data_IF_045380957337
#
_entry.id   IF_045380957337
#
_cell.length_a   1.000
_cell.length_b   1.000
_cell.length_c   1.000
_cell.angle_alpha   90.00
_cell.angle_beta   90.00
_cell.angle_gamma   90.00
#
_symmetry.space_group_name_H-M   'P 1'
#
loop_
_entity.id
_entity.type
_entity.pdbx_description
1 polymer ?
#
# COMPACT_ATOMS: atom_id res chain seq x y z
N UNK A 1 12.59 -20.13 -0.03
CA UNK A 1 12.85 -18.40 1.10
C UNK A 1 12.88 -17.78 0.01
N UNK A 2 11.86 -17.28 -0.17
CA UNK A 2 11.09 -15.95 -0.99
C UNK A 2 10.07 -14.55 -0.51
N UNK A 3 10.55 -13.45 -0.61
CA UNK A 3 10.14 -12.62 -0.36
C UNK A 3 8.80 -12.05 -1.75
N UNK A 4 7.57 -11.42 -1.54
CA UNK A 4 6.83 -11.21 -2.47
C UNK A 4 6.29 -9.63 -1.74
N UNK A 5 5.89 -9.11 -2.78
CA UNK A 5 5.34 -7.91 -2.61
C UNK A 5 4.04 -7.35 -3.62
N UNK A 6 3.09 -7.07 -3.20
CA UNK A 6 1.92 -6.67 -4.11
C UNK A 6 1.80 -5.53 -4.30
N UNK A 7 2.12 -4.28 -5.00
CA UNK A 7 1.72 -3.60 -5.11
C UNK A 7 0.68 -2.94 -6.24
N UNK A 8 -0.51 -2.00 -5.79
CA UNK A 8 -1.86 -2.16 -5.78
C UNK A 8 -1.77 -0.36 -6.12
N UNK A 9 -2.15 0.14 -7.69
CA UNK A 9 -2.21 1.07 -7.90
C UNK A 9 -3.03 1.28 -8.68
N UNK A 10 -4.07 2.00 -8.95
CA UNK A 10 -5.24 1.51 -10.15
C UNK A 10 -6.08 1.36 -10.02
N UNK A 11 -7.52 2.11 -9.86
CA UNK A 11 -8.49 2.07 -9.68
C UNK A 11 -10.21 2.18 -10.31
N UNK A 12 -10.71 1.18 -11.33
CA UNK A 12 -12.01 1.78 -11.68
C UNK A 12 -13.14 1.38 -11.47
N UNK A 13 -14.42 1.67 -11.11
CA UNK A 13 -15.53 1.04 -11.26
C UNK A 13 -15.82 0.11 -12.26
N UNK A 14 -16.11 -1.25 -12.24
CA UNK A 14 -16.07 -2.13 -13.32
C UNK A 14 -17.50 -2.30 -13.96
N UNK A 15 -18.75 -1.48 -13.79
CA UNK A 15 -19.57 -1.39 -14.22
C UNK A 15 -19.63 0.19 -15.55
N UNK A 16 -18.24 0.46 -15.45
CA UNK A 16 -18.34 1.47 -16.26
C UNK A 16 -17.98 1.04 -17.81
N UNK A 17 -18.52 1.47 -19.05
CA UNK A 17 -18.26 1.19 -20.08
C UNK A 17 -16.56 0.33 -20.23
N UNK A 18 -16.21 -0.22 -21.18
CA UNK A 18 -15.04 -0.48 -21.20
C UNK A 18 -14.04 -0.57 -20.15
N UNK A 19 -14.44 -0.09 -18.99
CA UNK A 19 -13.61 0.01 -18.10
C UNK A 19 -12.30 -0.76 -17.73
N UNK A 20 -12.22 -1.85 -17.94
CA UNK A 20 -10.73 -2.72 -17.77
C UNK A 20 -9.81 -1.92 -18.87
N UNK A 21 -10.06 -1.53 -20.39
CA UNK A 21 -9.51 -1.41 -21.22
C UNK A 21 -9.37 0.22 -20.98
N UNK A 22 -10.03 1.15 -20.32
CA UNK A 22 -9.71 2.55 -20.06
C UNK A 22 -8.84 2.33 -18.88
N UNK A 23 -9.23 1.58 -17.95
CA UNK A 23 -7.55 1.29 -16.69
C UNK A 23 -6.65 1.17 -17.35
N UNK A 24 -6.35 0.19 -17.94
CA UNK A 24 -5.50 -0.51 -18.75
C UNK A 24 -4.52 0.67 -19.65
N UNK A 25 -5.60 1.69 -20.54
CA UNK A 25 -5.03 2.40 -21.42
C UNK A 25 -4.17 3.74 -20.76
N UNK A 26 -4.87 4.08 -19.14
CA UNK A 26 -4.55 5.40 -19.09
C UNK A 26 -3.09 5.54 -18.63
N UNK A 27 -2.31 6.70 -18.67
CA UNK A 27 -1.13 6.97 -18.71
C UNK A 27 -0.88 7.42 -17.76
N UNK A 28 -1.44 8.24 -16.83
CA UNK A 28 -1.79 8.36 -15.43
C UNK A 28 -1.33 7.43 -14.69
N UNK A 29 -2.22 6.66 -14.42
CA UNK A 29 -2.44 5.50 -13.68
C UNK A 29 -1.07 4.28 -14.32
N UNK A 30 -0.84 4.22 -15.12
CA UNK A 30 0.30 3.57 -15.30
C UNK A 30 1.60 3.91 -15.07
N UNK A 31 1.94 5.13 -14.91
CA UNK A 31 3.03 5.97 -14.71
C UNK A 31 2.75 6.18 -12.88
N UNK A 32 2.06 6.14 -12.26
CA UNK A 32 1.98 5.92 -10.88
C UNK A 32 1.99 4.58 -10.33
N UNK A 33 1.36 3.67 -11.22
CA UNK A 33 1.97 2.44 -11.13
C UNK A 33 3.14 1.88 -10.94
N UNK A 34 3.67 2.71 -11.85
CA UNK A 34 5.34 2.18 -11.93
C UNK A 34 6.40 2.71 -11.23
N UNK A 35 5.78 3.86 -10.38
CA UNK A 35 6.34 4.46 -9.21
C UNK A 35 6.68 3.72 -8.12
N UNK A 36 5.30 2.92 -8.11
CA UNK A 36 4.71 2.07 -6.76
C UNK A 36 6.01 1.19 -7.38
N UNK A 37 6.04 0.54 -7.95
CA UNK A 37 6.65 -0.79 -8.50
C UNK A 37 8.08 -0.75 -8.09
N UNK A 38 8.63 0.35 -8.56
CA UNK A 38 10.25 1.10 -8.25
C UNK A 38 10.14 1.26 -6.82
N UNK A 39 9.76 1.91 -6.02
CA UNK A 39 9.90 2.26 -4.41
C UNK A 39 9.57 0.84 -3.67
N UNK A 40 8.81 -0.11 -4.64
CA UNK A 40 8.90 -1.48 -3.42
C UNK A 40 10.12 -2.76 -4.15
N UNK A 41 10.61 -1.98 -5.10
CA UNK A 41 11.64 -2.93 -5.61
C UNK A 41 12.32 -2.39 -4.85
N UNK A 42 12.74 -1.48 -4.72
CA UNK A 42 14.30 -0.70 -3.86
C UNK A 42 13.62 -1.02 -2.50
N UNK A 43 12.74 -0.86 -1.85
CA UNK A 43 12.42 -1.42 -0.50
C UNK A 43 12.78 -3.15 -0.32
N UNK A 44 12.32 -3.90 -1.09
CA UNK A 44 13.23 -4.93 -1.15
C UNK A 44 14.34 -5.61 -1.20
N UNK A 45 15.10 -4.69 -1.95
CA UNK A 45 16.82 -4.62 -2.30
C UNK A 45 17.41 -4.09 -1.06
N UNK A 46 17.11 -4.09 0.11
CA UNK A 46 17.68 -3.87 1.20
C UNK A 46 17.57 -5.36 2.78
N UNK A 47 17.15 -5.87 1.42
CA UNK A 47 16.80 -7.49 2.69
C UNK A 47 16.96 -8.39 1.68
N UNK A 48 16.45 -8.49 0.33
CA UNK A 48 16.61 -9.72 -0.25
C UNK A 48 17.46 -9.49 -1.43
N UNK A 49 17.58 -10.74 -2.34
CA UNK A 49 18.49 -10.42 -3.89
C UNK A 49 17.24 -10.98 -5.20
N UNK A 50 17.96 -11.02 -6.04
CA UNK A 50 17.34 -11.47 -7.48
C UNK A 50 16.25 -10.63 -7.25
N UNK A 51 15.99 -9.31 -7.66
CA UNK A 51 14.45 -8.89 -7.07
C UNK A 51 14.04 -8.89 -8.85
N UNK A 52 13.18 -9.56 -8.64
CA UNK A 52 11.78 -9.79 -10.20
C UNK A 52 10.92 -9.38 -9.82
N UNK A 53 10.06 -8.37 -11.07
CA UNK A 53 8.82 -8.37 -11.46
C UNK A 53 8.02 -9.35 -12.22
N UNK A 54 7.69 -10.31 -11.57
CA UNK A 54 7.06 -11.65 -11.92
C UNK A 54 5.83 -11.81 -12.55
N UNK A 55 4.93 -10.57 -12.64
CA UNK A 55 4.01 -10.45 -12.98
C UNK A 55 4.02 -8.75 -13.25
N UNK A 56 3.69 -7.75 -14.06
CA UNK A 56 3.66 -6.58 -14.59
C UNK A 56 1.91 -5.83 -14.71
N UNK A 57 1.50 -5.17 -13.63
CA UNK A 57 0.10 -4.25 -13.85
C UNK A 57 -1.09 -5.21 -14.84
N UNK A 58 -1.20 -6.07 -13.74
CA UNK A 58 -2.52 -6.89 -14.21
C UNK A 58 -3.52 -6.36 -13.56
N UNK A 59 -5.06 -6.44 -13.92
CA UNK A 59 -5.78 -6.17 -13.59
C UNK A 59 -6.63 -7.25 -12.71
N UNK A 60 -6.79 -7.21 -11.38
CA UNK A 60 -8.64 -7.98 -10.79
C UNK A 60 -9.39 -7.53 -10.70
N UNK A 61 -10.69 -8.43 -10.68
CA UNK A 61 -11.90 -8.52 -10.63
C UNK A 61 -12.24 -7.60 -8.97
N UNK A 62 -12.73 -7.55 -8.21
CA UNK A 62 -12.51 -7.01 -6.37
C UNK A 62 -14.05 -6.69 -6.87
N UNK A 63 -14.77 -7.58 -5.66
CA UNK A 63 -16.37 -7.83 -4.77
C UNK A 63 -15.95 -6.62 -4.11
N UNK A 64 -17.06 -5.45 -4.05
CA UNK A 64 -16.84 -4.90 -2.53
C UNK A 64 -18.32 -4.64 -2.37
N UNK A 65 -18.60 -3.77 -0.99
CA UNK A 65 -19.88 -3.80 -1.09
C UNK A 65 -20.70 -2.64 -1.58
N UNK A 66 -19.98 -1.68 -2.46
CA UNK A 66 -20.89 -0.68 -3.26
C UNK A 66 -20.74 -1.31 -4.58
N UNK A 67 -20.70 -2.16 -5.05
CA UNK A 67 -20.21 -3.28 -6.47
C UNK A 67 -18.97 -3.25 -6.94
N UNK A 68 -18.89 -3.63 -7.96
CA UNK A 68 -17.44 -4.38 -8.36
C UNK A 68 -16.76 -3.25 -9.01
N UNK A 69 -15.01 -3.65 -8.88
CA UNK A 69 -14.22 -2.73 -9.36
C UNK A 69 -12.65 -3.84 -10.13
N UNK A 70 -12.53 -2.91 -10.92
CA UNK A 70 -10.93 -3.26 -11.40
C UNK A 70 -10.37 -2.82 -10.54
N UNK A 71 -9.40 -3.55 -10.21
CA UNK A 71 -7.93 -2.93 -9.20
C UNK A 71 -6.41 -3.08 -10.56
N UNK A 72 -5.29 -2.72 -10.58
CA UNK A 72 -4.49 -3.24 -11.03
C UNK A 72 -3.52 -3.45 -9.71
N UNK A 73 -2.40 -4.12 -10.23
CA UNK A 73 -1.68 -5.11 -9.10
C UNK A 73 -0.60 -5.41 -9.52
N UNK A 74 0.80 -5.94 -9.22
CA UNK A 74 2.19 -6.21 -9.87
C UNK A 74 2.55 -7.06 -8.75
N UNK A 75 3.05 -8.48 -9.22
CA UNK A 75 3.89 -9.33 -8.24
C UNK A 75 5.49 -9.06 -8.21
N UNK A 76 5.89 -8.78 -7.28
CA UNK A 76 7.26 -8.63 -7.20
C UNK A 76 8.37 -9.76 -6.02
N UNK A 77 8.92 -10.22 -6.85
CA UNK A 77 9.74 -11.38 -6.28
C UNK A 77 10.97 -11.20 -5.66
N UNK A 78 11.45 -11.40 -4.56
CA UNK A 78 13.04 -11.48 -3.86
C UNK A 78 13.37 -12.81 -2.95
N UNK A 79 15.25 -13.03 -3.38
CA UNK A 79 15.36 -14.29 -2.53
C UNK A 79 15.58 -13.87 -1.32
N UNK A 80 14.92 -14.34 -0.50
CA UNK A 80 15.83 -14.14 1.01
C UNK A 80 16.85 -15.15 1.45
N UNK A 81 17.23 -14.51 2.29
CA UNK A 81 18.92 -15.42 2.67
C UNK A 81 17.93 -16.79 3.55
N UNK A 82 19.03 -17.79 4.09
CA UNK A 82 18.37 -19.27 4.24
C UNK A 82 17.94 -18.70 6.08
N UNK A 83 18.50 -18.00 6.69
CA UNK A 83 18.06 -17.71 7.63
C UNK A 83 17.12 -16.74 8.40
N UNK A 84 15.93 -16.41 7.19
CA UNK A 84 15.74 -15.26 7.20
C UNK A 84 14.64 -15.27 8.50
N UNK A 85 14.09 -16.37 9.12
CA UNK A 85 12.95 -16.31 10.44
C UNK A 85 13.99 -15.39 11.37
N UNK A 86 14.90 -15.70 11.46
CA UNK A 86 16.13 -15.40 12.92
C UNK A 86 15.91 -14.04 12.31
N UNK A 87 16.01 -12.99 11.14
CA UNK A 87 15.86 -11.89 11.16
C UNK A 87 14.74 -10.92 10.85
N UNK A 88 13.20 -11.57 10.81
CA UNK A 88 11.86 -10.83 10.68
C UNK A 88 12.36 -9.80 11.04
N UNK A 89 12.73 -9.32 12.35
CA UNK A 89 12.20 -8.00 13.45
C UNK A 89 13.26 -7.03 12.18
N UNK A 90 14.87 -7.42 12.17
CA UNK A 90 15.21 -6.24 11.38
C UNK A 90 15.43 -6.39 10.06
N UNK A 91 14.46 -7.34 9.28
CA UNK A 91 14.03 -7.02 7.76
C UNK A 91 12.95 -6.27 7.64
N UNK A 92 12.19 -6.36 8.60
CA UNK A 92 10.58 -5.34 8.97
C UNK A 92 11.35 -3.86 9.08
N UNK A 93 11.91 -4.01 9.77
CA UNK A 93 13.13 -2.62 10.84
C UNK A 93 13.51 -1.50 9.56
N UNK A 94 14.52 -2.30 8.35
CA UNK A 94 14.99 -2.18 7.14
C UNK A 94 13.79 -1.91 6.03
N UNK A 95 12.59 -2.30 6.27
CA UNK A 95 11.55 -2.18 5.28
C UNK A 95 10.62 -0.77 5.68
N UNK A 96 10.57 -0.70 6.65
CA UNK A 96 9.74 0.55 7.87
C UNK A 96 10.31 1.49 7.48
N UNK A 97 10.12 3.01 7.63
CA UNK A 97 8.22 2.96 6.74
C UNK A 97 8.20 2.69 5.43
N UNK A 98 7.25 1.91 4.94
CA UNK A 98 7.05 1.01 3.78
C UNK A 98 7.17 1.97 2.65
N UNK A 99 8.14 2.54 1.44
CA UNK A 99 7.84 2.60 0.29
C UNK A 99 6.92 3.38 0.15
N UNK A 100 5.42 2.76 -0.48
CA UNK A 100 4.44 3.10 -0.45
C UNK A 100 3.57 3.99 0.13
N UNK A 101 4.09 4.56 1.65
CA UNK A 101 3.50 5.06 2.34
C UNK A 101 4.01 6.78 2.60
N UNK A 102 5.86 6.28 2.29
CA UNK A 102 6.51 7.46 2.58
C UNK A 102 6.92 8.47 1.34
N UNK A 103 7.02 7.91 -0.07
CA UNK A 103 7.29 7.82 -0.86
C UNK A 103 8.84 7.91 -1.22
N UNK A 104 9.22 8.89 -1.91
CA UNK A 104 10.81 8.67 -2.08
C UNK A 104 10.84 10.56 -2.71
N UNK A 105 12.46 10.80 -2.16
CA UNK A 105 13.40 10.22 -1.09
C UNK A 105 12.86 9.52 -0.01
N UNK A 106 13.42 8.45 0.43
CA UNK A 106 12.52 8.07 1.82
C UNK A 106 12.61 8.74 2.95
N UNK A 107 13.88 9.06 3.49
CA UNK A 107 14.52 10.19 4.59
C UNK A 107 13.66 11.29 4.36
N UNK A 108 13.96 11.95 3.23
CA UNK A 108 13.33 13.84 3.28
C UNK A 108 11.56 13.69 3.46
N UNK A 109 10.83 12.90 2.71
CA UNK A 109 9.60 12.64 2.72
C UNK A 109 9.25 12.37 4.23
N UNK A 110 10.01 11.49 5.34
CA UNK A 110 9.52 11.28 6.39
C UNK A 110 9.77 12.53 7.42
N UNK A 111 10.73 12.99 7.11
CA UNK A 111 11.12 14.49 7.25
C UNK A 111 9.70 15.65 7.51
N UNK A 112 9.44 15.78 5.95
CA UNK A 112 8.21 16.49 5.53
C UNK A 112 6.74 16.14 6.48
N UNK A 113 6.38 14.65 6.48
CA UNK A 113 5.48 14.47 7.20
C UNK A 113 5.24 14.59 8.63
N UNK A 114 6.48 14.60 8.93
CA UNK A 114 6.63 15.02 10.25
C UNK A 114 6.98 16.05 11.04
N UNK A 115 6.82 17.14 10.18
CA UNK A 115 7.12 18.44 10.42
C UNK A 115 5.53 19.23 10.30
N UNK A 116 4.93 18.19 8.87
CA UNK A 116 3.52 18.39 8.47
C UNK A 116 2.17 18.16 9.75
N UNK A 117 2.62 17.01 10.06
CA UNK A 117 1.86 15.94 11.25
C UNK A 117 2.08 16.57 12.78
N UNK A 118 0.85 17.16 13.39
CA UNK A 118 1.14 17.44 14.84
C UNK A 118 1.21 16.54 15.97
N UNK A 119 0.89 14.89 15.48
CA UNK A 119 1.04 13.47 16.21
C UNK A 119 1.62 12.51 16.32
N UNK A 120 1.85 11.90 16.74
CA UNK A 120 1.97 10.28 16.20
C UNK A 120 1.03 9.70 15.88
N UNK A 121 1.89 8.95 14.98
CA UNK A 121 0.80 7.84 13.95
C UNK A 121 0.72 6.48 14.73
N UNK A 122 0.96 6.32 15.62
CA UNK A 122 0.80 4.97 16.41
C UNK A 122 0.81 4.15 15.55
N UNK A 123 0.33 3.17 15.15
CA UNK A 123 -0.04 1.81 14.55
C UNK A 123 0.15 2.36 13.44
N UNK A 124 -0.59 3.41 13.19
CA UNK A 124 -1.36 3.51 11.88
C UNK A 124 0.51 3.60 10.63
N UNK A 125 0.36 3.56 9.59
CA UNK A 125 1.45 3.18 8.74
C UNK A 125 2.44 2.20 8.97
N UNK A 126 2.58 1.58 10.32
CA UNK A 126 3.57 0.35 10.78
C UNK A 126 2.76 -0.72 9.87
N UNK A 127 3.11 -1.90 10.63
CA UNK A 127 3.11 -3.20 9.73
C UNK A 127 2.75 -3.65 10.67
N UNK A 128 1.65 -4.97 10.34
CA UNK A 128 0.86 -5.70 10.99
C UNK A 128 1.14 -7.35 10.44
N UNK A 129 0.98 -8.26 10.94
CA UNK A 129 1.31 -9.70 10.36
C UNK A 129 0.66 -11.14 10.90
N UNK A 130 0.98 -11.88 10.74
CA UNK A 130 1.21 -13.49 11.29
C UNK A 130 2.08 -14.10 10.61
N UNK A 131 2.63 -15.13 11.69
CA UNK A 131 4.17 -15.82 11.79
C UNK A 131 3.45 -17.12 12.02
N UNK A 132 3.48 -17.89 11.50
CA UNK A 132 3.43 -19.41 11.33
C UNK A 132 4.76 -20.45 12.34
N UNK A 133 5.96 -19.65 12.18
CA UNK A 133 6.96 -20.63 12.45
C UNK A 133 7.45 -20.74 11.26
N UNK A 134 7.33 -20.89 9.61
CA UNK A 134 7.45 -20.88 8.60
C UNK A 134 7.92 -19.73 7.36
N UNK A 135 6.41 -18.86 7.82
CA UNK A 135 6.02 -18.18 6.71
C UNK A 135 5.61 -17.22 7.43
N UNK A 136 5.73 -16.08 6.69
CA UNK A 136 5.14 -14.45 7.43
C UNK A 136 4.25 -13.97 6.20
N UNK A 137 3.62 -13.33 6.74
CA UNK A 137 2.59 -12.91 6.40
C UNK A 137 1.69 -11.54 6.50
N UNK A 138 2.02 -10.21 6.06
CA UNK A 138 2.07 -9.23 6.43
C UNK A 138 1.78 -8.26 5.43
N UNK A 139 0.81 -6.88 6.17
CA UNK A 139 0.94 -5.76 5.48
C UNK A 139 0.84 -4.96 6.54
N UNK A 140 0.56 -3.32 5.38
CA UNK A 140 0.86 -2.05 6.02
C UNK A 140 -0.74 -1.37 6.59
N UNK A 141 -0.78 -0.95 8.18
CA UNK A 141 -2.17 -0.87 8.49
C UNK A 141 -2.65 0.71 8.33
N UNK A 142 -3.00 0.21 7.21
CA UNK A 142 -4.10 1.60 6.60
C UNK A 142 -5.58 1.25 7.14
N UNK A 143 -6.55 2.18 6.74
CA UNK A 143 -8.20 2.07 6.50
C UNK A 143 -8.56 1.35 7.73
N UNK A 144 -8.11 1.12 9.54
CA UNK A 144 -8.56 0.42 10.15
C UNK A 144 -9.64 1.40 11.08
N UNK A 145 -10.10 1.05 12.24
CA UNK A 145 -10.40 1.55 13.41
C UNK A 145 -9.68 1.03 14.17
N UNK A 146 -9.49 2.40 15.23
CA UNK A 146 -8.62 1.90 16.48
C UNK A 146 -9.36 2.55 17.50
N UNK A 147 -9.59 1.55 18.93
CA UNK A 147 -10.57 2.37 20.12
C UNK A 147 -9.52 3.32 20.85
N UNK A 148 -9.50 4.49 21.03
CA UNK A 148 -8.79 5.22 22.38
C UNK A 148 -9.20 5.64 23.33
N UNK A 149 -9.23 5.82 24.40
CA UNK A 149 -10.07 5.74 25.48
C UNK A 149 -11.53 5.36 25.26
N UNK A 150 -12.32 4.83 24.72
CA UNK A 150 -13.53 4.20 24.86
C UNK A 150 -14.42 4.54 23.47
N UNK A 151 -13.52 5.61 23.00
CA UNK A 151 -14.02 5.68 21.20
C UNK A 151 -12.97 5.72 20.11
N UNK A 152 -13.85 5.24 18.84
CA UNK A 152 -13.91 4.66 17.70
C UNK A 152 -13.36 5.85 16.70
N UNK A 153 -11.92 5.19 16.44
CA UNK A 153 -11.36 6.08 15.48
C UNK A 153 -10.99 5.67 14.32
N UNK A 154 -11.40 6.18 12.68
CA UNK A 154 -11.39 5.71 11.50
C UNK A 154 -9.99 6.02 10.73
N UNK A 155 -9.08 5.09 10.72
CA UNK A 155 -7.25 5.91 10.31
C UNK A 155 -7.46 5.68 8.69
N UNK A 156 -7.58 6.64 8.32
CA UNK A 156 -6.88 6.90 6.72
C UNK A 156 -6.62 8.03 6.30
N UNK A 157 -5.55 8.10 5.13
CA UNK A 157 -5.14 8.64 4.81
C UNK A 157 -4.97 9.19 3.21
N UNK A 158 -4.37 10.03 2.58
CA UNK A 158 -3.68 9.95 0.93
C UNK A 158 -1.90 10.22 0.72
N UNK A 159 -1.67 10.00 -0.79
CA UNK A 159 -0.60 10.80 -1.05
C UNK A 159 -0.89 11.86 -1.62
N UNK A 160 0.02 12.90 -1.25
CA UNK A 160 0.34 14.44 -1.50
C UNK A 160 1.67 14.45 -1.88
N UNK A 161 1.47 15.03 -3.54
CA UNK A 161 2.08 15.19 -4.43
C UNK A 161 2.30 17.11 -4.84
N UNK A 162 3.18 17.27 -5.77
CA UNK A 162 3.25 18.50 -6.47
C UNK A 162 2.45 18.60 -7.25
N UNK A 163 1.30 17.62 -7.80
CA UNK A 163 0.06 18.09 -8.86
C UNK A 163 -0.96 17.66 -7.72
N UNK A 164 -0.90 17.50 -6.54
CA UNK A 164 -2.08 17.52 -5.72
C UNK A 164 -2.79 18.52 -5.80
N UNK A 165 -4.02 18.27 -5.64
CA UNK A 165 -5.33 19.50 -5.88
C UNK A 165 -6.09 19.61 -3.83
N UNK A 166 -6.13 20.63 -3.40
CA UNK A 166 -6.51 20.50 -1.97
C UNK A 166 -7.95 19.56 -2.06
N UNK A 167 -8.81 19.80 -2.94
CA UNK A 167 -10.32 19.65 -3.05
C UNK A 167 -10.44 17.92 -3.30
N UNK A 168 -9.96 17.52 -4.35
CA UNK A 168 -9.63 16.52 -5.06
C UNK A 168 -9.38 15.62 -3.97
N UNK A 169 -8.06 15.73 -3.07
CA UNK A 169 -7.33 15.03 -1.77
C UNK A 169 -8.60 15.04 -0.94
N UNK A 170 -8.68 15.81 -0.85
CA UNK A 170 -10.04 15.86 0.17
C UNK A 170 -11.10 15.14 0.16
N UNK A 171 -11.49 15.30 -1.04
CA UNK A 171 -12.98 14.20 -1.23
C UNK A 171 -12.07 12.28 -1.50
N UNK A 172 -11.02 12.64 -2.12
CA UNK A 172 -10.63 11.23 -2.07
C UNK A 172 -10.43 10.26 -0.22
N UNK A 173 -9.89 11.46 0.34
CA UNK A 173 -10.37 10.91 1.93
C UNK A 173 -11.28 10.51 2.32
N UNK A 174 -12.02 11.30 1.87
CA UNK A 174 -13.65 11.16 2.25
C UNK A 174 -14.35 9.57 1.87
N UNK A 175 -14.00 9.67 0.61
CA UNK A 175 -14.57 8.74 -0.20
C UNK A 175 -13.65 6.90 0.18
N UNK A 176 -12.77 7.30 0.88
CA UNK A 176 -11.46 5.86 1.74
C UNK A 176 -12.00 6.10 3.04
N UNK A 177 -12.78 6.62 3.96
CA UNK A 177 -13.97 6.45 5.03
C UNK A 177 -14.77 5.51 4.73
N UNK A 178 -15.19 4.38 4.71
CA UNK A 178 -16.09 3.76 4.61
C UNK A 178 -15.83 2.55 5.98
N UNK A 179 -16.79 2.22 6.99
CA UNK A 179 -16.79 1.18 7.80
C UNK A 179 -17.62 -0.53 6.73
N UNK A 180 -17.14 -1.45 7.15
CA UNK A 180 -17.75 -2.64 6.14
C UNK A 180 -19.04 -3.36 7.19
N UNK A 181 -19.74 -2.51 7.53
CA UNK A 181 -20.68 -2.74 8.18
C UNK A 181 -21.56 -3.52 7.55
N UNK A 182 -22.11 -4.74 7.77
CA UNK A 182 -23.64 -5.29 6.80
C UNK A 182 -24.62 -4.94 7.75
N UNK A 183 -25.76 -4.17 7.10
CA UNK A 183 -27.41 -4.05 7.24
C UNK A 183 -27.16 -5.50 7.85
N UNK A 184 -27.23 -5.60 9.50
CA UNK A 184 -28.10 -6.70 10.06
C UNK A 184 -29.79 -6.60 9.45
#
# INVERSE_FOLDING_TARGET
NKIYAYPMKGTINAEQPNALVTLMASDKEQTEHNTIVDLIRNDLALVSKHIEVTKYRYAELVQTHRGAIYQTSSEICGELAENWQAEIGTMLAKLLPAGSISGAPKVKTVEVIQQAEQGKRGYYTGVFGYFDGENLDSAVAIRYIEQINGQFWFRSGGGITAKSQLKEEYQELLEKVYVPISAV
#
